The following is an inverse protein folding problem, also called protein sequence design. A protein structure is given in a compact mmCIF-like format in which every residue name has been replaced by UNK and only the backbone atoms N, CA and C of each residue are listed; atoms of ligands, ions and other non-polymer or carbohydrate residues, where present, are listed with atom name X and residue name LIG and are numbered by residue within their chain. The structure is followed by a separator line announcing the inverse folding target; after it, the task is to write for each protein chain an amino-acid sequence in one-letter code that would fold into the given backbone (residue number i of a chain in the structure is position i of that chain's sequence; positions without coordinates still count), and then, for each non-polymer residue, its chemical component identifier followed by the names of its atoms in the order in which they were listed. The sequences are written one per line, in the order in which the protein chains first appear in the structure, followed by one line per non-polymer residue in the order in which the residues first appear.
data_IF_581869781915
#
_entry.id   IF_581869781915
#
_cell.length_a   1.000
_cell.length_b   1.000
_cell.length_c   1.000
_cell.angle_alpha   90.00
_cell.angle_beta   90.00
_cell.angle_gamma   90.00
#
_symmetry.space_group_name_H-M   'P 1'
#
loop_
_entity.id
_entity.type
_entity.pdbx_description
1 polymer ?
#
# COMPACT_ATOMS: atom_id res chain seq x y z
N UNK A 1 -74.72 33.48 3.13
CA UNK A 1 -73.20 33.26 2.20
C UNK A 1 -72.66 33.16 3.14
N UNK A 2 -71.97 31.97 3.26
CA UNK A 2 -70.86 31.59 4.14
C UNK A 2 -69.79 31.84 3.88
N UNK A 3 -68.42 32.82 4.53
CA UNK A 3 -67.25 33.32 4.38
C UNK A 3 -66.31 32.50 3.75
N UNK A 4 -65.74 32.63 3.00
CA UNK A 4 -64.77 31.81 2.34
C UNK A 4 -63.92 31.90 3.31
N UNK A 5 -63.02 30.52 3.68
CA UNK A 5 -62.30 29.81 4.55
C UNK A 5 -60.67 30.82 3.89
N UNK A 6 -59.65 31.55 4.52
CA UNK A 6 -58.46 31.80 4.33
C UNK A 6 -57.78 31.08 3.36
N UNK A 7 -56.97 31.23 2.46
CA UNK A 7 -56.10 30.55 1.63
C UNK A 7 -54.90 29.92 2.38
N UNK A 8 -54.99 28.52 1.91
CA UNK A 8 -54.09 27.87 3.17
C UNK A 8 -52.76 28.15 2.27
N UNK A 9 -52.04 28.39 3.79
CA UNK A 9 -50.37 28.50 3.26
C UNK A 9 -49.56 27.93 2.37
N UNK A 10 -49.06 28.74 1.57
CA UNK A 10 -48.43 27.75 0.16
C UNK A 10 -47.30 26.27 0.98
N UNK A 11 -46.74 25.53 0.57
CA UNK A 11 -46.40 25.20 1.52
C UNK A 11 -44.87 25.51 1.57
N UNK A 12 -44.08 26.10 2.81
CA UNK A 12 -43.09 26.74 2.82
C UNK A 12 -41.48 25.28 1.91
N UNK A 13 -41.51 26.05 0.55
CA UNK A 13 -40.17 25.40 -0.17
C UNK A 13 -38.98 25.36 1.06
N UNK A 14 -39.15 24.19 2.11
CA UNK A 14 -38.49 23.33 2.75
C UNK A 14 -37.34 22.82 2.37
N UNK A 15 -36.36 23.24 1.10
CA UNK A 15 -35.18 22.70 0.43
C UNK A 15 -34.12 22.68 0.82
N UNK A 16 -32.84 22.23 0.22
CA UNK A 16 -31.88 22.93 0.58
C UNK A 16 -31.19 24.25 0.02
N UNK A 17 -32.28 24.72 -0.73
CA UNK A 17 -32.07 25.48 -1.72
C UNK A 17 -32.68 26.69 -1.24
N UNK A 18 -33.37 26.90 0.11
CA UNK A 18 -34.37 27.92 0.89
C UNK A 18 -33.25 28.15 1.95
N UNK A 19 -32.10 27.06 1.89
CA UNK A 19 -30.92 27.88 3.33
C UNK A 19 -29.68 28.80 2.20
N UNK A 20 -29.56 29.79 3.52
CA UNK A 20 -28.90 30.75 2.90
C UNK A 20 -27.27 30.78 3.89
N UNK A 21 -26.18 31.07 3.27
CA UNK A 21 -25.08 31.51 3.41
C UNK A 21 -24.54 30.32 4.68
N UNK A 22 -23.70 30.63 5.64
CA UNK A 22 -22.95 29.71 6.52
C UNK A 22 -23.82 28.34 6.57
N UNK A 23 -25.05 28.03 6.85
CA UNK A 23 -25.91 27.06 7.08
C UNK A 23 -25.53 26.07 6.13
N UNK A 24 -25.92 26.46 4.76
CA UNK A 24 -26.41 25.81 3.70
C UNK A 24 -24.46 24.99 3.16
N UNK A 25 -23.78 26.07 3.38
CA UNK A 25 -22.21 25.90 3.48
C UNK A 25 -21.99 24.46 4.59
N UNK A 26 -21.96 24.60 5.80
CA UNK A 26 -21.97 23.76 6.87
C UNK A 26 -22.39 22.15 6.60
N UNK A 27 -23.63 22.47 6.34
CA UNK A 27 -24.27 21.46 5.75
C UNK A 27 -23.84 20.68 5.11
N UNK A 28 -22.97 20.88 3.84
CA UNK A 28 -22.23 20.49 2.47
C UNK A 28 -21.08 20.19 2.55
N UNK A 29 -20.00 20.71 3.61
CA UNK A 29 -18.87 20.40 4.15
C UNK A 29 -19.26 19.16 5.23
N UNK A 30 -19.94 19.28 5.72
CA UNK A 30 -20.06 17.77 6.79
C UNK A 30 -20.81 16.79 5.66
N UNK A 31 -21.54 16.45 4.74
CA UNK A 31 -22.08 15.58 4.08
C UNK A 31 -21.24 14.95 2.85
N UNK A 32 -19.79 15.27 2.93
CA UNK A 32 -18.98 15.03 2.34
C UNK A 32 -19.04 15.28 0.69
N UNK A 33 -17.90 14.93 0.16
CA UNK A 33 -17.68 15.10 -1.40
C UNK A 33 -18.36 14.62 -2.62
N UNK A 34 -19.41 13.17 -2.07
CA UNK A 34 -20.24 12.65 -2.88
C UNK A 34 -21.65 13.38 -3.20
N UNK A 35 -21.86 13.97 -2.02
CA UNK A 35 -23.38 14.65 -1.67
C UNK A 35 -23.17 16.15 -2.12
N UNK A 36 -21.52 16.43 -2.15
CA UNK A 36 -21.38 18.11 -2.76
C UNK A 36 -21.31 17.75 -4.25
N UNK A 37 -21.07 16.52 -4.95
CA UNK A 37 -21.10 16.70 -6.16
C UNK A 37 -22.46 16.34 -6.96
N UNK A 38 -23.50 15.63 -5.78
CA UNK A 38 -24.72 15.40 -6.22
C UNK A 38 -25.26 17.03 -6.50
N UNK A 39 -24.85 17.63 -5.32
CA UNK A 39 -25.54 18.92 -5.27
C UNK A 39 -25.29 20.07 -6.42
N UNK A 40 -24.16 19.62 -7.20
CA UNK A 40 -23.83 20.44 -7.92
C UNK A 40 -24.74 20.43 -9.60
N UNK A 41 -25.12 19.28 -9.62
CA UNK A 41 -26.10 18.42 -10.33
C UNK A 41 -27.59 18.83 -10.22
N UNK A 42 -27.63 19.30 -9.31
CA UNK A 42 -29.35 19.51 -8.97
C UNK A 42 -29.79 20.79 -9.50
N UNK A 43 -29.09 21.70 -8.94
CA UNK A 43 -29.42 23.19 -9.46
C UNK A 43 -28.12 24.65 -9.72
N UNK A 44 -28.34 25.42 -10.67
CA UNK A 44 -27.14 26.26 -10.79
C UNK A 44 -26.67 26.92 -9.40
N UNK A 45 -27.49 26.94 -8.28
CA UNK A 45 -27.40 27.83 -6.96
C UNK A 45 -26.46 27.08 -6.31
N UNK A 46 -27.01 25.81 -6.31
CA UNK A 46 -26.12 24.39 -5.35
C UNK A 46 -24.67 24.39 -6.12
N UNK A 47 -25.00 24.58 -7.21
CA UNK A 47 -23.43 24.53 -8.28
C UNK A 47 -22.58 25.87 -7.50
N UNK A 48 -23.26 26.89 -7.81
CA UNK A 48 -22.42 27.73 -7.51
C UNK A 48 -21.84 27.86 -5.85
N UNK A 49 -22.80 27.30 -4.90
CA UNK A 49 -22.56 27.04 -3.78
C UNK A 49 -21.20 25.98 -3.23
N UNK A 50 -20.79 24.89 -4.22
CA UNK A 50 -20.31 24.11 -3.94
C UNK A 50 -19.16 24.07 -4.83
N UNK A 51 -18.98 25.52 -5.75
CA UNK A 51 -17.76 25.31 -6.76
C UNK A 51 -16.61 25.94 -6.03
N UNK A 52 -16.71 26.66 -4.69
CA UNK A 52 -15.52 27.23 -3.81
C UNK A 52 -14.59 26.12 -3.64
N UNK A 53 -13.23 26.24 -4.27
CA UNK A 53 -12.19 25.44 -4.34
C UNK A 53 -11.82 25.36 -2.73
N UNK A 54 -11.93 25.60 -1.73
CA UNK A 54 -11.55 25.75 -0.18
C UNK A 54 -12.17 24.78 0.10
N UNK A 55 -13.56 24.15 0.21
CA UNK A 55 -14.19 23.24 0.19
C UNK A 55 -13.89 22.12 -0.19
N UNK A 56 -12.99 22.09 -1.56
CA UNK A 56 -12.72 20.45 -2.39
C UNK A 56 -11.47 21.02 -1.63
N UNK A 57 -10.59 21.40 -1.32
CA UNK A 57 -9.31 21.30 -0.76
C UNK A 57 -9.88 20.54 0.33
N UNK A 58 -10.69 20.77 1.44
CA UNK A 58 -10.47 20.51 2.51
C UNK A 58 -11.41 19.12 2.20
N UNK A 59 -12.05 18.40 1.52
CA UNK A 59 -12.43 17.07 1.05
C UNK A 59 -11.18 15.96 0.33
N UNK A 60 -10.40 17.03 -0.07
CA UNK A 60 -8.86 16.45 -1.03
C UNK A 60 -7.98 16.19 0.47
N UNK A 61 -8.05 17.28 1.56
CA UNK A 61 -7.39 16.60 2.50
C UNK A 61 -7.24 15.84 3.51
N UNK A 62 -8.88 15.58 3.75
CA UNK A 62 -9.29 14.57 4.85
C UNK A 62 -9.58 13.46 4.23
N UNK A 63 -10.11 13.15 2.70
CA UNK A 63 -10.27 12.21 2.14
C UNK A 63 -9.09 11.32 1.00
N UNK A 64 -8.19 12.44 1.18
CA UNK A 64 -7.16 11.72 0.01
C UNK A 64 -5.66 12.74 0.70
N UNK A 65 -5.82 13.04 1.59
CA UNK A 65 -4.28 13.26 2.41
C UNK A 65 -3.47 14.10 1.77
N UNK A 66 -4.08 15.17 0.37
CA UNK A 66 -3.89 16.07 -0.47
C UNK A 66 -3.46 17.63 0.54
N UNK A 67 -2.51 18.47 -0.07
CA UNK A 67 -2.32 19.72 0.21
C UNK A 67 -1.60 20.18 -1.05
N UNK A 68 -1.86 19.81 -1.78
CA UNK A 68 -2.19 20.60 -3.17
C UNK A 68 -2.91 19.90 -4.07
N UNK A 69 -3.05 20.60 -5.06
CA UNK A 69 -4.72 19.92 -6.13
C UNK A 69 -3.51 19.04 -7.35
N UNK A 70 -3.31 17.85 -7.31
CA UNK A 70 -2.63 16.86 -7.65
C UNK A 70 -3.17 15.64 -8.02
N UNK A 71 -3.07 15.20 -9.41
CA UNK A 71 -3.66 13.83 -9.71
C UNK A 71 -2.56 12.57 -9.26
N UNK A 72 -2.78 11.33 -9.07
CA UNK A 72 -2.18 10.27 -8.79
C UNK A 72 -0.83 10.04 -8.86
N UNK A 73 -0.23 10.50 -9.79
CA UNK A 73 0.55 10.52 -10.54
C UNK A 73 1.93 11.35 -9.93
N UNK A 74 1.07 12.26 -9.42
CA UNK A 74 1.65 13.72 -8.32
C UNK A 74 2.22 14.87 -9.27
N UNK A 75 0.93 15.08 -10.65
CA UNK A 75 1.07 15.91 -11.40
C UNK A 75 0.26 17.06 -10.94
N UNK A 76 0.46 18.47 -11.16
CA UNK A 76 -0.32 19.41 -11.38
C UNK A 76 -1.45 19.97 -11.88
N UNK A 77 -2.88 19.87 -10.78
CA UNK A 77 -3.85 20.06 -11.62
C UNK A 77 -4.36 21.48 -11.37
N UNK A 78 -5.07 22.13 -12.15
CA UNK A 78 -6.08 23.31 -11.93
C UNK A 78 -6.44 24.07 -10.72
N UNK A 79 -7.24 22.88 -9.75
CA UNK A 79 -7.38 22.86 -8.72
C UNK A 79 -7.97 21.86 -7.97
N UNK A 80 -8.42 21.60 -6.35
CA UNK A 80 -8.76 20.35 -5.68
C UNK A 80 -10.06 19.60 -6.13
N UNK A 81 -10.88 20.84 -6.88
CA UNK A 81 -11.77 20.06 -7.13
C UNK A 81 -11.82 19.51 -8.46
N UNK A 82 -10.96 19.89 -9.82
CA UNK A 82 -10.37 18.69 -10.79
C UNK A 82 -9.52 17.68 -9.60
N UNK A 83 -8.92 17.44 -9.11
CA UNK A 83 -7.96 16.79 -8.56
C UNK A 83 -8.87 15.54 -7.47
N UNK A 84 -9.95 16.45 -6.96
CA UNK A 84 -10.82 15.48 -5.83
C UNK A 84 -11.55 14.39 -7.00
N UNK A 85 -12.12 14.76 -8.49
CA UNK A 85 -12.65 14.38 -9.63
C UNK A 85 -11.50 13.25 -10.00
N UNK A 86 -10.71 13.73 -10.67
CA UNK A 86 -9.72 12.69 -11.02
C UNK A 86 -8.85 11.51 -10.28
N UNK A 87 -9.15 11.95 -9.29
CA UNK A 87 -8.58 10.74 -8.07
C UNK A 87 -10.21 9.93 -7.75
N UNK A 88 -11.04 10.22 -7.80
CA UNK A 88 -12.33 9.30 -7.42
C UNK A 88 -12.60 8.79 -9.21
N UNK A 89 -12.09 9.35 -10.07
CA UNK A 89 -12.00 8.67 -11.44
C UNK A 89 -11.41 7.03 -11.66
N UNK A 90 -9.99 7.69 -10.86
CA UNK A 90 -9.05 6.67 -10.97
C UNK A 90 -9.02 5.44 -10.06
N UNK A 91 -9.43 6.20 -8.51
CA UNK A 91 -9.99 5.29 -7.16
C UNK A 91 -11.20 4.47 -6.56
N UNK A 92 -12.21 5.36 -7.40
CA UNK A 92 -13.67 5.48 -7.34
C UNK A 92 -13.79 4.17 -6.83
N UNK A 93 -13.37 3.27 -7.62
CA UNK A 93 -14.19 1.33 -7.55
C UNK A 93 -13.39 0.90 -6.39
N UNK A 94 -12.58 1.53 -5.25
CA UNK A 94 -12.25 1.28 -4.21
C UNK A 94 -12.62 1.37 -3.10
N UNK A 95 -13.04 1.12 -2.01
CA UNK A 95 -13.08 1.32 -0.65
C UNK A 95 -12.33 2.52 -0.21
N UNK A 96 -12.94 3.88 0.09
CA UNK A 96 -12.06 5.04 0.29
C UNK A 96 -11.34 4.61 1.31
N UNK A 97 -11.68 3.82 2.69
CA UNK A 97 -10.88 4.11 3.38
C UNK A 97 -9.48 2.92 3.34
N UNK A 98 -9.67 2.10 2.53
CA UNK A 98 -8.59 1.11 1.58
C UNK A 98 -7.73 2.10 1.06
N UNK A 99 -7.95 3.06 0.04
CA UNK A 99 -7.47 4.12 -0.59
C UNK A 99 -6.56 4.93 0.42
N UNK A 100 -7.03 5.42 1.59
CA UNK A 100 -6.44 6.10 2.17
C UNK A 100 -5.18 5.41 3.06
N UNK A 101 -5.33 4.28 3.71
CA UNK A 101 -4.67 2.98 4.15
C UNK A 101 -3.04 3.26 3.15
N UNK A 102 -3.75 2.60 1.83
CA UNK A 102 -2.52 2.04 1.10
C UNK A 102 -1.71 3.31 0.75
N UNK A 103 -2.43 4.76 0.29
CA UNK A 103 -1.64 5.92 0.62
C UNK A 103 -0.88 6.22 1.39
N UNK A 104 -1.19 6.44 2.66
CA UNK A 104 -0.95 6.63 3.61
C UNK A 104 0.53 5.43 4.14
N UNK A 105 0.79 4.43 3.78
CA UNK A 105 2.15 3.59 3.87
C UNK A 105 2.79 4.07 2.62
N UNK A 106 2.30 4.22 1.32
CA UNK A 106 3.12 4.38 0.26
C UNK A 106 4.36 5.89 0.11
N UNK A 107 2.90 6.93 0.94
CA UNK A 107 3.79 8.16 1.16
C UNK A 107 4.76 7.67 2.17
N UNK A 108 4.42 7.20 3.81
CA UNK A 108 5.36 7.14 4.39
C UNK A 108 6.37 6.89 3.86
N UNK A 109 6.33 5.37 3.03
CA UNK A 109 7.91 4.83 3.14
C UNK A 109 8.21 5.50 1.93
N UNK A 110 7.95 5.82 0.75
CA UNK A 110 8.78 6.99 0.06
C UNK A 110 9.16 8.24 0.43
N UNK A 111 8.59 8.80 1.89
CA UNK A 111 9.56 10.10 2.47
C UNK A 111 10.64 9.28 3.25
N UNK A 112 10.41 8.25 4.02
CA UNK A 112 11.55 7.48 4.95
C UNK A 112 12.46 7.06 3.87
N UNK A 113 12.41 6.22 2.35
CA UNK A 113 13.59 6.28 1.83
C UNK A 113 14.24 7.44 0.96
N UNK A 114 13.33 8.03 0.60
CA UNK A 114 14.24 9.37 -0.17
C UNK A 114 15.41 10.33 1.50
N UNK A 115 14.65 10.13 2.77
CA UNK A 115 15.96 10.61 3.73
C UNK A 115 16.85 9.46 3.64
N UNK A 116 16.42 7.92 4.04
CA UNK A 116 17.49 7.50 4.46
C UNK A 116 18.00 6.44 3.53
N UNK A 117 17.11 5.79 2.71
CA UNK A 117 17.89 5.18 1.46
C UNK A 117 17.90 5.90 0.00
N UNK A 118 18.26 6.78 -0.52
CA UNK A 118 18.03 7.53 -1.68
C UNK A 118 17.82 6.40 -3.12
N UNK A 119 19.27 5.74 -2.66
CA UNK A 119 19.48 4.60 -3.93
C UNK A 119 18.37 3.15 -4.16
N UNK A 120 17.77 2.96 -2.85
CA UNK A 120 16.53 2.36 -2.88
C UNK A 120 15.18 2.82 -3.30
N UNK A 121 15.35 4.45 -3.19
CA UNK A 121 14.08 4.96 -3.71
C UNK A 121 13.80 4.95 -4.92
N UNK A 122 15.30 5.67 -5.78
CA UNK A 122 15.07 4.83 -7.37
C UNK A 122 14.81 4.28 -7.91
N UNK A 123 14.63 2.87 -7.11
CA UNK A 123 14.18 1.69 -7.38
C UNK A 123 12.89 1.58 -7.50
N UNK A 124 11.78 2.38 -6.95
CA UNK A 124 10.39 2.32 -6.83
C UNK A 124 10.17 2.51 -8.36
N UNK A 125 9.18 1.79 -8.88
CA UNK A 125 8.24 2.26 -9.91
C UNK A 125 7.28 2.59 -9.86
N UNK A 126 6.63 3.56 -11.11
CA UNK A 126 5.51 4.01 -11.21
C UNK A 126 4.09 3.02 -10.69
N UNK A 127 2.70 3.41 -10.21
CA UNK A 127 1.68 2.27 -9.97
C UNK A 127 1.67 1.93 -11.64
N UNK A 128 0.72 0.57 -11.12
CA UNK A 128 0.23 -0.06 -12.41
C UNK A 128 -1.23 0.32 -12.99
N UNK A 129 -2.06 0.27 -13.46
CA UNK A 129 -3.67 0.74 -14.02
C UNK A 129 -4.16 -0.77 -13.87
N UNK A 130 -5.24 -0.55 -14.05
CA UNK A 130 -6.11 -1.99 -13.89
C UNK A 130 -6.42 -2.80 -15.14
N UNK A 131 -6.10 -2.42 -16.01
CA UNK A 131 -5.82 -2.92 -17.35
C UNK A 131 -4.59 -3.90 -16.90
N UNK A 132 -3.36 -3.26 -16.84
CA UNK A 132 -2.32 -4.19 -16.46
C UNK A 132 -2.65 -5.26 -15.61
N UNK A 133 -3.29 -4.97 -14.21
CA UNK A 133 -4.02 -5.98 -13.17
C UNK A 133 -4.71 -7.02 -13.79
N UNK A 134 -5.40 -6.45 -14.50
CA UNK A 134 -6.64 -7.12 -15.09
C UNK A 134 -5.81 -8.20 -16.22
N UNK A 135 -4.98 -7.80 -16.87
CA UNK A 135 -3.75 -8.46 -17.67
C UNK A 135 -3.38 -9.46 -16.66
N UNK A 136 -2.69 -8.83 -15.97
CA UNK A 136 -1.76 -9.93 -15.05
C UNK A 136 -3.13 -11.05 -13.87
N UNK A 137 -4.08 -11.00 -13.24
CA UNK A 137 -4.95 -11.96 -13.17
C UNK A 137 -5.71 -12.56 -14.16
N UNK A 138 -6.26 -12.21 -15.36
CA UNK A 138 -5.99 -13.54 -16.25
C UNK A 138 -5.09 -14.05 -17.10
N UNK A 139 -3.74 -13.76 -16.91
CA UNK A 139 -2.55 -14.23 -17.40
C UNK A 139 -2.50 -15.40 -16.03
N UNK A 140 -2.86 -15.10 -14.81
CA UNK A 140 -2.60 -16.12 -13.25
C UNK A 140 -3.72 -16.92 -13.12
N UNK A 141 -5.14 -16.49 -13.61
CA UNK A 141 -6.27 -17.39 -13.92
C UNK A 141 -7.21 -17.00 -12.96
N UNK A 142 -6.55 -16.31 -11.65
CA UNK A 142 -7.30 -15.93 -10.71
C UNK A 142 -7.21 -14.54 -10.16
N UNK A 143 -7.99 -13.99 -9.22
CA UNK A 143 -8.39 -12.60 -8.88
C UNK A 143 -6.91 -12.24 -7.46
N UNK A 144 -6.40 -11.19 -7.53
CA UNK A 144 -5.56 -10.56 -6.17
C UNK A 144 -6.71 -10.03 -5.36
N UNK A 145 -6.47 -10.22 -3.90
CA UNK A 145 -6.70 -9.34 -2.99
C UNK A 145 -6.75 -7.86 -3.33
N UNK A 146 -8.05 -7.69 -3.39
CA UNK A 146 -8.27 -5.93 -3.25
C UNK A 146 -7.14 -5.24 -2.15
N UNK A 147 -6.47 -5.62 -1.43
CA UNK A 147 -5.74 -4.43 -0.88
C UNK A 147 -4.26 -4.63 -1.31
N UNK A 148 -3.74 -5.89 -1.73
CA UNK A 148 -2.93 -6.15 -3.07
C UNK A 148 -3.08 -5.42 -4.09
N UNK A 149 -3.72 -5.22 -4.78
CA UNK A 149 -4.24 -4.48 -6.28
C UNK A 149 -4.02 -3.34 -5.76
N UNK A 150 -4.56 -2.45 -5.06
CA UNK A 150 -4.59 -1.28 -4.88
C UNK A 150 -2.74 -1.06 -3.97
N UNK A 151 -2.17 -1.95 -4.04
CA UNK A 151 -0.60 -1.91 -3.29
C UNK A 151 0.30 -1.42 -4.32
N UNK A 152 -0.02 -2.03 -5.49
CA UNK A 152 0.14 -2.20 -6.96
C UNK A 152 -0.31 -0.83 -7.64
N UNK A 153 -1.37 -0.23 -7.47
CA UNK A 153 -2.14 1.37 -8.62
C UNK A 153 -1.09 2.24 -7.78
N UNK A 154 -0.29 2.10 -6.53
CA UNK A 154 -0.02 3.48 -6.05
C UNK A 154 1.72 3.15 -6.31
N UNK A 155 2.26 2.18 -6.64
CA UNK A 155 3.32 1.90 -6.60
C UNK A 155 3.55 0.27 -7.16
N UNK A 156 4.30 0.50 -8.52
CA UNK A 156 4.78 -1.29 -8.85
C UNK A 156 6.14 -1.61 -8.22
N UNK A 157 6.25 -1.30 -7.05
CA UNK A 157 7.34 -2.15 -6.06
C UNK A 157 8.37 -1.60 -6.86
N UNK A 158 9.51 -2.41 -7.14
CA UNK A 158 10.94 -2.08 -7.36
C UNK A 158 11.07 -2.62 -8.95
N UNK A 159 12.10 -1.97 -9.42
CA UNK A 159 12.32 -2.52 -10.89
C UNK A 159 13.15 -3.76 -10.90
N UNK A 160 12.42 -4.41 -11.79
CA UNK A 160 12.80 -6.10 -12.06
C UNK A 160 13.89 -6.19 -11.91
N UNK A 161 14.40 -7.77 -11.39
CA UNK A 161 15.74 -8.17 -11.85
C UNK A 161 15.75 -8.72 -12.87
N UNK A 162 16.60 -8.38 -14.45
CA UNK A 162 17.16 -8.36 -15.41
C UNK A 162 17.72 -9.72 -16.03
N UNK A 163 17.67 -10.36 -16.89
CA UNK A 163 18.67 -11.24 -17.41
C UNK A 163 20.13 -10.98 -17.06
N UNK A 164 20.39 -9.74 -17.47
CA UNK A 164 22.05 -8.99 -17.11
C UNK A 164 22.50 -8.74 -15.45
N UNK A 165 23.38 -10.21 -15.69
CA UNK A 165 23.73 -9.92 -13.97
C UNK A 165 24.36 -9.11 -13.29
N UNK A 166 24.90 -7.99 -14.28
CA UNK A 166 25.64 -6.94 -13.74
C UNK A 166 24.83 -5.97 -13.39
N UNK A 167 23.82 -5.49 -14.07
CA UNK A 167 22.61 -4.89 -13.88
C UNK A 167 22.29 -5.39 -12.14
N UNK A 168 21.76 -6.45 -11.99
CA UNK A 168 21.05 -7.28 -10.77
C UNK A 168 21.69 -7.50 -9.71
N UNK A 169 23.21 -7.34 -9.93
CA UNK A 169 24.16 -7.41 -8.77
C UNK A 169 24.60 -6.31 -8.59
N UNK A 170 24.13 -5.15 -9.31
CA UNK A 170 24.46 -3.22 -8.97
C UNK A 170 23.01 -3.11 -7.88
N UNK A 171 21.62 -3.50 -8.16
CA UNK A 171 20.50 -3.12 -7.81
C UNK A 171 20.43 -3.96 -6.45
N UNK A 172 21.08 -5.51 -6.33
CA UNK A 172 21.08 -6.42 -5.05
C UNK A 172 20.79 -5.73 -3.82
N UNK A 173 21.35 -5.43 -3.20
CA UNK A 173 21.88 -4.27 -2.28
C UNK A 173 20.27 -3.71 -1.66
N UNK A 174 19.30 -2.81 -2.69
CA UNK A 174 18.73 -2.11 -2.54
C UNK A 174 16.97 -2.47 -1.91
N UNK A 175 16.97 -4.02 -1.74
CA UNK A 175 15.79 -4.62 -1.71
C UNK A 175 14.69 -3.62 -0.87
N UNK A 176 13.81 -3.37 -0.92
CA UNK A 176 13.10 -2.50 0.28
C UNK A 176 12.20 -3.34 1.44
N UNK A 177 12.66 -4.65 1.37
CA UNK A 177 12.20 -5.43 2.79
C UNK A 177 13.51 -5.75 3.23
N UNK A 178 14.73 -5.56 2.60
CA UNK A 178 15.98 -5.78 3.38
C UNK A 178 16.84 -7.04 3.65
N UNK A 179 17.63 -7.47 4.32
CA UNK A 179 17.53 -8.65 4.68
C UNK A 179 19.18 -8.68 5.44
N UNK A 180 20.27 -9.86 5.52
CA UNK A 180 21.00 -9.95 6.75
C UNK A 180 22.24 -10.46 5.54
N UNK A 181 23.42 -9.95 6.28
CA UNK A 181 24.89 -10.47 5.88
C UNK A 181 25.26 -11.79 7.19
N UNK A 182 25.50 -12.96 6.86
CA UNK A 182 26.28 -13.89 8.36
C UNK A 182 26.77 -14.92 7.30
N UNK A 183 28.22 -14.59 7.88
CA UNK A 183 29.46 -15.13 7.03
C UNK A 183 29.26 -14.81 5.52
N UNK A 184 29.16 -15.90 4.59
CA UNK A 184 29.31 -15.97 3.31
C UNK A 184 28.45 -15.66 2.75
N UNK A 185 26.99 -15.97 3.88
CA UNK A 185 25.47 -15.86 3.04
C UNK A 185 25.05 -14.41 3.23
N UNK A 186 24.82 -13.88 1.98
CA UNK A 186 24.13 -12.41 2.11
C UNK A 186 22.32 -12.86 1.65
N UNK A 187 21.59 -11.87 2.14
CA UNK A 187 20.19 -12.19 1.53
C UNK A 187 19.49 -10.83 1.31
N UNK A 188 19.06 -9.97 0.54
CA UNK A 188 18.57 -9.40 0.34
C UNK A 188 17.12 -9.06 -0.30
N UNK A 189 16.10 -8.69 -0.06
CA UNK A 189 14.93 -9.23 -0.53
C UNK A 189 14.43 -8.41 -1.04
N UNK A 190 13.90 -8.12 -2.62
CA UNK A 190 13.06 -7.43 -2.94
C UNK A 190 11.56 -7.33 -3.50
N UNK A 191 10.80 -6.61 -2.73
CA UNK A 191 9.27 -5.97 -3.61
C UNK A 191 9.02 -6.47 -4.86
N UNK A 192 8.91 -7.65 -5.51
CA UNK A 192 8.63 -7.79 -6.87
C UNK A 192 7.38 -6.82 -7.65
N UNK A 193 7.91 -6.19 -8.69
CA UNK A 193 6.96 -5.53 -9.47
C UNK A 193 6.11 -6.59 -10.38
N UNK A 194 4.85 -5.78 -10.93
CA UNK A 194 3.26 -7.21 -11.04
C UNK A 194 4.08 -8.16 -11.87
N UNK A 195 4.71 -7.75 -13.25
CA UNK A 195 5.38 -8.84 -14.31
C UNK A 195 5.92 -9.59 -13.71
N UNK A 196 7.24 -9.47 -12.82
CA UNK A 196 7.97 -10.36 -12.18
C UNK A 196 7.22 -11.36 -11.49
N UNK A 197 5.85 -10.44 -10.67
CA UNK A 197 5.13 -11.57 -9.72
C UNK A 197 4.95 -12.59 -11.25
N UNK A 198 3.94 -12.21 -12.24
CA UNK A 198 3.33 -13.61 -12.79
C UNK A 198 4.16 -13.77 -13.47
N UNK A 199 5.52 -13.67 -13.87
CA UNK A 199 6.52 -14.67 -14.28
C UNK A 199 7.02 -15.43 -13.52
N UNK A 200 7.41 -15.02 -12.19
CA UNK A 200 7.97 -16.37 -11.11
C UNK A 200 6.59 -16.45 -10.50
N UNK A 201 5.65 -16.43 -10.82
CA UNK A 201 4.58 -17.66 -9.71
C UNK A 201 4.46 -18.66 -11.01
N UNK A 202 4.64 -18.26 -12.44
CA UNK A 202 4.61 -19.23 -13.34
C UNK A 202 5.62 -20.20 -13.36
N UNK A 203 6.66 -19.46 -12.84
CA UNK A 203 8.09 -20.30 -13.00
C UNK A 203 8.19 -21.17 -11.48
N UNK A 204 7.32 -20.98 -10.34
CA UNK A 204 7.35 -21.92 -9.37
C UNK A 204 6.52 -22.57 -9.40
N UNK A 205 5.40 -22.29 -10.04
CA UNK A 205 4.04 -23.94 -10.40
C UNK A 205 4.43 -24.91 -11.29
N UNK A 206 5.43 -24.46 -12.15
CA UNK A 206 6.29 -25.40 -13.09
C UNK A 206 7.25 -26.15 -12.17
N UNK A 207 8.15 -25.75 -11.21
CA UNK A 207 8.96 -26.16 -10.88
C UNK A 207 8.41 -26.70 -9.09
N UNK A 208 7.41 -26.62 -8.88
CA UNK A 208 7.01 -27.68 -7.49
C UNK A 208 5.24 -27.61 -7.57
N UNK A 209 5.00 -28.37 -8.46
CA UNK A 209 3.68 -28.67 -8.92
C UNK A 209 2.80 -29.30 -7.47
N UNK A 210 3.21 -30.14 -6.78
CA UNK A 210 2.86 -30.78 -5.45
C UNK A 210 2.69 -29.38 -4.67
N UNK A 211 3.00 -28.64 -4.70
CA UNK A 211 2.94 -27.12 -3.45
C UNK A 211 1.76 -26.29 -3.72
N UNK A 212 1.89 -26.18 -5.21
CA UNK A 212 1.10 -25.02 -5.89
C UNK A 212 0.13 -25.54 -6.41
N UNK A 213 -0.19 -26.87 -6.49
CA UNK A 213 -1.43 -27.44 -7.19
C UNK A 213 -3.09 -26.95 -6.57
N UNK A 214 -3.99 -26.58 -7.04
CA UNK A 214 -5.34 -26.21 -6.61
C UNK A 214 -4.44 -25.14 -5.53
N UNK A 215 -3.73 -24.34 -5.62
CA UNK A 215 -3.76 -23.37 -4.48
C UNK A 215 -3.48 -21.96 -5.74
N UNK A 216 -4.10 -20.83 -5.18
CA UNK A 216 -3.88 -19.65 -5.65
C UNK A 216 -2.51 -18.48 -5.01
N UNK A 217 -1.52 -19.02 -5.10
CA UNK A 217 -0.75 -18.33 -4.66
C UNK A 217 -0.14 -17.89 -5.87
N UNK A 218 0.87 -16.48 -5.42
CA UNK A 218 1.78 -15.69 -6.04
C UNK A 218 3.20 -15.06 -4.98
N UNK A 219 4.05 -15.72 -6.22
CA UNK A 219 5.80 -14.89 -5.73
C UNK A 219 5.53 -13.61 -5.44
N UNK A 220 5.84 -12.37 -4.37
CA UNK A 220 5.40 -11.30 -4.20
C UNK A 220 6.79 -11.03 -4.02
N UNK A 221 8.05 -11.39 -2.91
CA UNK A 221 8.94 -10.81 -2.76
C UNK A 221 9.99 -12.18 -2.76
N UNK A 222 11.38 -11.66 -3.69
CA UNK A 222 12.33 -12.65 -3.68
C UNK A 222 13.50 -11.54 -3.27
N UNK A 223 14.43 -12.64 -3.01
CA UNK A 223 16.33 -12.31 -3.12
C UNK A 223 16.37 -12.79 -4.25
N UNK A 224 17.53 -11.86 -4.46
CA UNK A 224 18.29 -12.55 -6.24
C UNK A 224 18.74 -14.07 -5.46
N UNK A 225 18.50 -14.83 -6.55
CA UNK A 225 18.62 -16.30 -6.76
C UNK A 225 17.60 -16.90 -5.89
N UNK A 226 16.78 -16.81 -5.37
CA UNK A 226 15.60 -16.98 -4.56
C UNK A 226 16.73 -18.04 -3.05
N UNK A 227 16.91 -17.48 -2.73
CA UNK A 227 17.19 -18.13 -1.36
C UNK A 227 16.14 -17.72 -0.13
N UNK A 228 15.51 -16.60 -0.68
CA UNK A 228 13.88 -16.16 -0.08
C UNK A 228 13.30 -15.97 -0.80
N UNK A 229 12.02 -16.44 -0.24
CA UNK A 229 10.55 -16.20 -1.16
C UNK A 229 9.50 -15.62 -0.59
N UNK A 230 8.95 -15.34 -0.78
CA UNK A 230 7.51 -14.53 0.14
C UNK A 230 6.46 -15.27 -0.74
N UNK A 231 5.43 -15.70 -0.45
CA UNK A 231 4.55 -16.37 -1.43
C UNK A 231 2.64 -15.52 -0.73
N UNK A 232 2.24 -15.00 -1.06
CA UNK A 232 0.45 -14.28 -0.66
C UNK A 232 -0.23 -15.54 -1.28
N UNK A 233 -0.76 -16.02 -0.71
CA UNK A 233 -2.13 -16.87 -0.85
C UNK A 233 -3.60 -15.95 -1.11
N UNK A 234 -3.75 -16.11 -2.47
CA UNK A 234 -5.10 -15.17 -2.89
C UNK A 234 -6.39 -15.54 -2.69
N UNK A 235 -6.38 -16.58 -1.79
CA UNK A 235 -7.64 -17.28 -1.82
C UNK A 235 -7.97 -16.97 0.01
N UNK A 236 -7.17 -16.94 0.88
CA UNK A 236 -7.54 -15.98 2.19
C UNK A 236 -6.33 -15.15 2.92
N UNK A 237 -5.85 -14.63 2.26
CA UNK A 237 -4.89 -13.42 2.12
C UNK A 237 -3.70 -13.78 2.99
N UNK A 238 -3.37 -15.08 3.04
CA UNK A 238 -2.34 -15.55 4.23
C UNK A 238 -0.83 -15.12 3.82
N UNK A 239 -0.01 -14.44 4.08
CA UNK A 239 1.63 -14.54 3.28
C UNK A 239 2.41 -15.23 4.52
N UNK A 240 2.80 -16.09 3.49
CA UNK A 240 4.16 -17.00 4.19
C UNK A 240 5.63 -16.89 3.54
N UNK A 241 6.59 -17.27 4.00
CA UNK A 241 7.78 -16.91 3.82
C UNK A 241 8.49 -18.61 3.17
N UNK A 242 8.84 -19.04 2.39
CA UNK A 242 9.48 -20.24 2.01
C UNK A 242 10.38 -20.86 2.85
N UNK A 243 10.85 -22.29 2.99
CA UNK A 243 11.41 -22.50 3.99
C UNK A 243 13.05 -23.28 2.97
N UNK A 244 13.69 -23.41 3.18
CA UNK A 244 14.75 -25.03 2.88
C UNK A 244 13.86 -25.83 2.19
N UNK A 245 12.95 -26.13 2.92
CA UNK A 245 11.96 -27.04 2.84
C UNK A 245 10.98 -27.12 1.75
N UNK A 246 10.85 -25.88 0.96
CA UNK A 246 9.59 -25.06 0.14
C UNK A 246 9.83 -26.31 -0.74
N UNK A 247 10.18 -26.75 -1.19
CA UNK A 247 9.91 -28.39 -2.68
C UNK A 247 8.98 -29.06 -2.31
N UNK A 248 9.01 -29.53 -0.64
CA UNK A 248 7.91 -30.26 0.06
C UNK A 248 6.87 -29.77 0.92
N UNK A 249 6.66 -28.59 0.41
CA UNK A 249 5.77 -27.13 1.16
C UNK A 249 5.85 -26.72 2.64
N UNK A 250 6.75 -26.59 2.98
CA UNK A 250 7.76 -25.94 4.09
C UNK A 250 7.73 -24.58 3.93
N UNK A 251 6.71 -24.29 4.56
CA UNK A 251 6.26 -22.54 4.54
C UNK A 251 6.00 -21.95 6.25
N UNK A 252 6.21 -21.06 5.91
CA UNK A 252 6.06 -20.36 7.50
C UNK A 252 5.19 -18.63 7.10
N UNK A 253 4.56 -18.44 8.25
CA UNK A 253 3.67 -17.51 7.75
C UNK A 253 3.94 -15.98 8.54
N UNK A 254 3.92 -14.97 7.45
CA UNK A 254 4.54 -14.00 8.20
C UNK A 254 3.79 -12.96 9.04
N UNK A 255 2.61 -13.06 9.40
CA UNK A 255 1.85 -12.56 10.04
C UNK A 255 0.64 -13.48 10.83
N UNK A 256 0.41 -12.65 11.96
CA UNK A 256 -0.49 -13.90 12.65
C UNK A 256 -2.21 -13.84 12.01
N UNK A 257 -2.40 -15.02 11.62
CA UNK A 257 -3.57 -15.69 11.53
C UNK A 257 -5.00 -14.88 11.91
N UNK A 258 -5.03 -14.32 12.97
CA UNK A 258 -6.37 -13.33 13.58
C UNK A 258 -5.79 -12.21 13.21
N UNK A 259 -5.03 -11.47 12.58
CA UNK A 259 -5.35 -10.25 12.43
C UNK A 259 -5.63 -9.96 10.18
N UNK A 260 -5.84 -11.49 9.79
CA UNK A 260 -6.29 -11.35 8.50
C UNK A 260 -7.56 -11.51 8.32
N UNK A 261 -8.19 -10.69 7.01
CA UNK A 261 -9.50 -10.29 6.84
C UNK A 261 -9.60 -9.85 5.80
N UNK A 262 -9.80 -11.60 4.89
CA UNK A 262 -9.78 -11.33 3.27
C UNK A 262 -11.08 -10.96 2.74
N UNK A 263 -12.15 -10.76 3.43
CA UNK A 263 -13.35 -10.30 2.76
C UNK A 263 -14.16 -9.55 4.38
N UNK A 264 -15.12 -9.08 4.11
CA UNK A 264 -15.93 -8.71 4.32
C UNK A 264 -16.01 -6.55 5.04
N UNK A 265 -15.56 -6.05 4.96
CA UNK A 265 -15.78 -4.64 5.09
C UNK A 265 -14.79 -3.60 3.84
N UNK A 266 -14.82 -2.15 4.02
CA UNK A 266 -14.36 -1.38 3.56
C UNK A 266 -12.74 -1.26 3.95
N UNK A 267 -12.52 -2.21 4.98
CA UNK A 267 -11.07 -2.52 5.63
C UNK A 267 -10.40 -3.62 5.03
N UNK A 268 -10.43 -4.38 4.33
CA UNK A 268 -10.19 -5.86 3.86
C UNK A 268 -8.42 -5.58 4.21
N UNK A 269 -8.63 -6.89 5.09
CA UNK A 269 -6.86 -7.09 5.13
C UNK A 269 -6.14 -8.48 5.07
N UNK A 270 -4.76 -8.17 3.66
CA UNK A 270 -4.18 -9.55 3.48
C UNK A 270 -3.15 -9.21 4.04
N UNK A 271 -2.25 -10.71 4.32
CA UNK A 271 -0.76 -10.59 5.22
C UNK A 271 0.18 -9.78 4.26
N UNK A 272 0.40 -9.17 3.62
CA UNK A 272 1.21 -8.65 2.53
C UNK A 272 1.46 -6.93 2.81
N UNK A 273 0.00 -6.49 2.92
CA UNK A 273 -0.18 -5.11 3.44
C UNK A 273 0.36 -4.99 4.97
N UNK A 274 -0.36 -5.99 5.69
CA UNK A 274 0.10 -5.88 7.04
C UNK A 274 1.37 -5.95 7.59
N UNK A 275 2.15 -6.63 6.71
CA UNK A 275 3.59 -7.13 6.90
C UNK A 275 4.32 -6.16 6.38
N UNK A 276 4.07 -5.06 5.37
CA UNK A 276 5.16 -4.03 4.73
C UNK A 276 4.67 -2.94 5.99
N UNK A 277 3.52 -2.62 6.64
CA UNK A 277 3.13 -1.52 7.56
C UNK A 277 3.92 -1.95 8.07
N UNK A 278 3.97 -3.40 9.10
CA UNK A 278 4.57 -3.65 10.27
C UNK A 278 6.01 -2.87 10.03
N UNK A 279 6.76 -3.57 8.62
CA UNK A 279 8.29 -3.70 8.38
C UNK A 279 8.69 -1.90 8.36
N UNK A 280 7.58 -1.21 7.49
CA UNK A 280 7.78 0.80 7.43
C UNK A 280 7.71 1.09 9.14
N UNK A 281 7.02 0.04 9.80
CA UNK A 281 6.49 1.04 11.57
C UNK A 281 7.96 0.82 12.33
N UNK A 282 8.59 -0.28 11.64
CA UNK A 282 10.46 -0.98 12.64
C UNK A 282 11.28 0.24 12.06
N UNK A 283 11.17 0.08 10.59
CA UNK A 283 12.00 1.74 9.84
C UNK A 283 11.66 2.84 10.83
N UNK A 284 10.78 3.39 10.66
CA UNK A 284 10.46 4.87 11.59
C UNK A 284 10.71 4.48 12.79
N UNK A 285 10.70 3.37 13.54
CA UNK A 285 10.77 3.50 15.08
C UNK A 285 12.33 3.26 14.97
N UNK A 286 13.23 3.29 14.26
CA UNK A 286 14.64 2.91 13.88
C UNK A 286 14.68 1.24 14.91
N UNK A 287 14.17 0.12 14.50
CA UNK A 287 14.14 -1.14 15.33
C UNK A 287 14.80 -1.81 14.21
N UNK A 288 14.83 -1.49 13.00
CA UNK A 288 15.26 -1.72 11.71
C UNK A 288 16.00 -0.23 11.34
N UNK A 289 17.44 -0.36 10.28
CA UNK A 289 17.70 0.90 9.50
C UNK A 289 18.81 0.46 8.83
N UNK A 290 19.01 1.24 7.19
CA UNK A 290 19.93 1.06 6.70
C UNK A 290 21.65 0.87 7.49
N UNK A 291 22.35 -0.15 7.38
CA UNK A 291 23.93 -1.01 7.72
C UNK A 291 24.52 -0.44 6.13
N UNK A 292 26.06 -0.43 6.32
CA UNK A 292 26.78 -0.44 5.28
C UNK A 292 27.26 -1.66 5.15
N UNK A 293 27.45 -2.81 4.26
CA UNK A 293 28.10 -4.00 3.79
C UNK A 293 29.34 -3.60 2.96
N UNK A 294 30.23 -3.60 3.24
CA UNK A 294 31.64 -3.18 2.35
C UNK A 294 31.37 -1.46 1.97
N UNK A 295 31.43 -1.62 0.72
CA UNK A 295 30.66 -0.64 -0.02
C UNK A 295 29.61 0.06 -0.67
N UNK A 296 28.50 -1.24 0.35
CA UNK A 296 27.22 -0.56 -0.18
C UNK A 296 26.30 -0.90 0.92
N UNK A 297 24.92 0.16 0.65
CA UNK A 297 24.32 0.00 2.12
C UNK A 297 23.21 -0.43 1.66
N UNK A 298 22.50 -1.24 2.77
CA UNK A 298 21.10 -1.80 2.82
C UNK A 298 20.20 -1.99 3.90
N UNK A 299 19.15 -2.25 3.65
CA UNK A 299 18.17 -1.87 5.18
C UNK A 299 18.35 -3.44 5.74
N UNK A 300 19.10 -3.26 6.77
CA UNK A 300 19.45 -4.48 7.88
C UNK A 300 18.32 -4.74 8.87
N UNK A 301 17.96 -6.13 8.52
CA UNK A 301 16.88 -6.48 9.43
C UNK A 301 16.95 -7.36 10.92
N UNK A 302 18.62 -7.13 10.82
CA UNK A 302 18.98 -7.06 12.61
C UNK A 302 18.39 -5.74 13.24
N UNK A 303 17.98 -5.80 14.21
CA UNK A 303 17.36 -5.48 15.38
C UNK A 303 18.41 -4.09 16.13
N UNK A 304 18.06 -2.85 16.25
CA UNK A 304 19.21 -2.27 17.20
C UNK A 304 18.94 -1.82 18.49
N UNK A 305 17.34 -2.12 19.02
CA UNK A 305 16.89 -1.54 20.22
C UNK A 305 16.41 -2.97 21.05
N UNK A 306 16.31 -2.48 22.27
CA UNK A 306 15.93 -3.58 23.33
C UNK A 306 14.40 -3.68 23.23
N UNK A 307 13.85 -5.19 23.55
CA UNK A 307 14.46 -6.22 24.08
C UNK A 307 14.96 -7.42 23.13
N UNK A 308 15.22 -6.80 21.82
CA UNK A 308 15.83 -7.84 20.71
C UNK A 308 16.81 -7.32 20.26
N UNK A 309 17.79 -6.77 21.37
CA UNK A 309 18.61 -6.39 20.78
C UNK A 309 19.38 -6.18 22.31
N UNK A 310 20.67 -6.78 22.36
CA UNK A 310 21.39 -6.25 23.77
C UNK A 310 23.11 -6.05 23.11
N UNK A 311 23.81 -4.94 24.43
CA UNK A 311 24.93 -5.17 23.69
C UNK A 311 25.91 -5.08 25.12
N UNK A 312 27.22 -5.40 25.32
CA UNK A 312 28.27 -5.53 26.27
C UNK A 312 29.71 -5.44 25.30
N UNK A 313 30.21 -4.32 26.10
CA UNK A 313 31.74 -4.16 25.71
C UNK A 313 32.38 -4.54 26.87
N UNK A 314 33.42 -5.68 26.16
CA UNK A 314 34.70 -6.05 27.11
C UNK A 314 35.99 -6.07 26.46
N UNK A 315 36.86 -5.46 27.40
CA UNK A 315 38.30 -5.08 26.79
C UNK A 315 38.11 -4.67 25.13
N UNK A 316 37.35 -3.60 25.35
CA UNK A 316 37.42 -2.76 24.01
C UNK A 316 36.35 -3.30 22.69
N UNK A 317 36.15 -4.65 22.66
CA UNK A 317 35.28 -5.56 21.82
C UNK A 317 33.41 -5.08 22.56
N UNK A 318 33.03 -4.91 21.18
CA UNK A 318 31.37 -4.89 22.13
C UNK A 318 31.30 -5.98 20.96
N UNK A 319 30.06 -7.01 22.42
CA UNK A 319 29.35 -8.06 21.65
C UNK A 319 28.12 -7.40 21.56
N UNK A 320 27.36 -8.24 20.60
CA UNK A 320 25.74 -7.56 20.63
C UNK A 320 25.31 -8.97 20.27
N UNK A 321 24.50 -9.45 20.94
CA UNK A 321 23.19 -10.31 21.27
C UNK A 321 22.03 -10.07 20.74
N UNK A 322 21.53 -10.29 19.41
CA UNK A 322 20.49 -10.49 19.37
C UNK A 322 18.93 -11.44 19.84
N UNK A 323 18.19 -11.01 20.71
CA UNK A 323 17.25 -11.84 21.37
C UNK A 323 15.92 -11.84 20.43
N UNK A 324 16.06 -13.01 19.67
CA UNK A 324 15.03 -13.27 18.64
C UNK A 324 13.80 -14.14 19.69
N UNK A 325 12.86 -12.73 20.25
CA UNK A 325 11.90 -13.15 21.08
C UNK A 325 10.70 -13.27 19.99
N UNK A 326 10.22 -14.96 19.97
CA UNK A 326 8.74 -15.47 19.42
C UNK A 326 9.22 -15.37 18.14
N UNK A 327 8.54 -16.27 17.34
CA UNK A 327 8.58 -16.44 16.32
C UNK A 327 8.13 -15.57 15.08
N UNK A 328 8.10 -14.11 15.42
CA UNK A 328 8.01 -13.28 14.23
C UNK A 328 9.40 -12.53 13.61
N UNK A 329 10.36 -13.42 13.27
CA UNK A 329 11.18 -13.20 12.47
C UNK A 329 11.16 -14.06 11.75
N UNK A 330 10.14 -14.47 11.23
CA UNK A 330 10.10 -15.29 9.96
C UNK A 330 10.94 -14.47 9.14
N UNK A 331 12.15 -14.83 8.48
CA UNK A 331 12.96 -14.33 7.18
C UNK A 331 12.62 -14.79 6.45
#
# INVERSE_FOLDING_TARGET
MASQPPPEPAPAEAGLESMEGLVLDTVISRAGARPAAALACASTRLRTAVADDSLWRRFCGEDLGLDAPVDPEGRPLPSFQVAYKVWSESFGMYPLPMVKRVRQFWTSMKTWLSENFPEAYKTLCEGVSEAQLKSAEDDLGFKLPMPTKLLYRFCNAQLPFSEDHDTNKSISTYGLIGGYAFYDHWVNVHLSPLEQIVEETKDFYREFPDVFHGRKFIVVATSWFHPKTFLLDCSNGELYVGTYNLPIGGMLPCVPKALIKPAGNDLAQDGLLLWLEEHLRRLQSGMIKTRMLMASRYISLYPEAPPSCSSAVTNGIKVVILHFIDSYLVI
#
